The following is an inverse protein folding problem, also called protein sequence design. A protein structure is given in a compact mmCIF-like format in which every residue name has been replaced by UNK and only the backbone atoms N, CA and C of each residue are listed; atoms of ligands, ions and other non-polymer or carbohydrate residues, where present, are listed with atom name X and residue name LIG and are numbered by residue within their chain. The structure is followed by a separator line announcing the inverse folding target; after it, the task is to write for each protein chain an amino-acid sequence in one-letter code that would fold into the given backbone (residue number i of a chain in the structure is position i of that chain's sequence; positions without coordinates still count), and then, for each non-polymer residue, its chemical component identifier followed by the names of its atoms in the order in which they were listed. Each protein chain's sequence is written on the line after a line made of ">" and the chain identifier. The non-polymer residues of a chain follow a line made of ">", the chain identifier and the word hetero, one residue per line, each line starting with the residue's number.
data_IF_297553348531
#
_entry.id   IF_297553348531
#
_cell.length_a   1.000
_cell.length_b   1.000
_cell.length_c   1.000
_cell.angle_alpha   90.00
_cell.angle_beta   90.00
_cell.angle_gamma   90.00
#
_symmetry.space_group_name_H-M   'P 1'
#
loop_
_entity.id
_entity.type
_entity.pdbx_description
1 polymer ?
#
# COMPACT_ATOMS: atom_id res chain seq x y z
N UNK A 1 -2.88 -13.20 -3.31
CA UNK A 1 -2.20 -12.42 -4.31
C UNK A 1 -3.23 -11.55 -5.66
N UNK A 2 -2.68 -10.21 -6.02
CA UNK A 2 -3.49 -9.79 -7.00
C UNK A 2 -2.15 -9.65 -7.79
N UNK A 3 -2.10 -9.81 -9.13
CA UNK A 3 -0.98 -9.93 -9.74
C UNK A 3 -1.52 -8.25 -10.79
N UNK A 4 -0.33 -7.72 -11.47
CA UNK A 4 -0.05 -6.15 -12.06
C UNK A 4 0.68 -5.70 -12.29
N UNK A 5 0.55 -5.10 -13.41
CA UNK A 5 1.79 -4.61 -14.23
C UNK A 5 2.54 -3.05 -13.53
N UNK A 6 3.47 -2.50 -14.13
CA UNK A 6 4.15 -1.36 -13.49
C UNK A 6 5.54 -1.19 -14.25
N UNK A 7 5.65 0.19 -14.18
CA UNK A 7 6.93 0.24 -15.10
C UNK A 7 7.60 -0.71 -15.49
N UNK A 8 6.90 -1.40 -16.51
CA UNK A 8 7.17 -2.35 -17.51
C UNK A 8 7.29 -4.07 -17.14
N UNK A 9 7.07 -3.90 -15.81
CA UNK A 9 7.42 -4.99 -15.25
C UNK A 9 5.71 -5.68 -14.54
N UNK A 10 5.78 -7.33 -14.29
CA UNK A 10 4.59 -8.22 -13.67
C UNK A 10 5.02 -8.30 -12.26
N UNK A 11 4.16 -8.00 -11.25
CA UNK A 11 4.29 -8.21 -9.55
C UNK A 11 3.44 -9.04 -9.15
N UNK A 12 3.49 -9.62 -8.51
CA UNK A 12 2.44 -10.63 -7.57
C UNK A 12 2.19 -10.50 -6.61
N UNK A 13 2.62 -9.04 -5.86
CA UNK A 13 1.74 -8.22 -5.26
C UNK A 13 2.85 -6.66 -4.71
N UNK A 14 1.95 -6.50 -4.03
CA UNK A 14 2.57 -4.60 -3.35
C UNK A 14 3.76 -4.35 -2.87
N UNK A 15 4.22 -5.50 -2.41
CA UNK A 15 5.44 -5.70 -1.67
C UNK A 15 6.71 -5.65 -2.26
N UNK A 16 6.38 -6.77 -3.52
CA UNK A 16 7.59 -6.90 -4.43
C UNK A 16 7.71 -5.85 -5.41
N UNK A 17 6.28 -5.49 -5.70
CA UNK A 17 6.67 -4.47 -6.67
C UNK A 17 7.37 -2.97 -5.86
N UNK A 18 6.94 -2.46 -4.52
CA UNK A 18 7.41 -1.55 -3.33
C UNK A 18 9.09 -1.51 -3.44
N UNK A 19 9.42 -3.25 -3.21
CA UNK A 19 10.64 -3.46 -2.87
C UNK A 19 11.67 -3.08 -4.26
N UNK A 20 11.23 -3.41 -5.48
CA UNK A 20 11.78 -3.29 -6.87
C UNK A 20 11.68 -1.88 -7.03
N UNK A 21 10.38 -0.90 -6.64
CA UNK A 21 10.89 0.08 -6.66
C UNK A 21 12.15 1.23 -5.60
N UNK A 22 12.26 0.34 -4.92
CA UNK A 22 13.28 0.69 -4.07
C UNK A 22 14.49 0.98 -4.58
N UNK A 23 14.86 -0.73 -5.26
CA UNK A 23 16.19 -1.61 -5.50
C UNK A 23 16.30 -0.38 -6.86
N UNK A 24 15.28 0.00 -8.26
CA UNK A 24 15.62 0.98 -8.82
C UNK A 24 15.94 2.37 -8.35
N UNK A 25 15.78 3.04 -7.50
CA UNK A 25 16.18 4.00 -7.16
C UNK A 25 17.50 4.42 -6.43
N UNK A 26 17.71 3.29 -5.88
CA UNK A 26 19.15 3.32 -5.60
C UNK A 26 19.73 2.62 -6.89
N UNK A 27 19.43 2.55 -7.70
CA UNK A 27 20.14 1.99 -8.66
C UNK A 27 20.66 0.23 -8.99
N UNK A 28 20.37 -0.26 -7.94
CA UNK A 28 20.63 -1.64 -7.17
C UNK A 28 19.94 -2.80 -8.40
N UNK A 29 20.50 -3.23 -9.65
CA UNK A 29 19.69 -4.17 -10.50
C UNK A 29 19.91 -5.11 -9.93
N UNK A 30 21.17 -5.62 -9.39
CA UNK A 30 21.14 -6.78 -8.72
C UNK A 30 20.07 -7.31 -8.20
N UNK A 31 19.67 -6.44 -7.00
CA UNK A 31 18.64 -7.07 -6.08
C UNK A 31 16.89 -6.69 -6.58
N UNK A 32 16.95 -5.66 -7.69
CA UNK A 32 16.07 -5.72 -8.42
C UNK A 32 15.27 -6.49 -9.39
N UNK A 33 16.63 -7.06 -9.80
CA UNK A 33 16.13 -8.62 -10.34
C UNK A 33 16.21 -10.01 -9.65
N UNK A 34 16.68 -9.62 -8.07
CA UNK A 34 16.89 -11.10 -7.54
C UNK A 34 14.64 -10.71 -7.04
N UNK A 35 14.10 -9.65 -6.43
CA UNK A 35 13.09 -9.66 -6.36
C UNK A 35 11.94 -9.58 -7.01
N UNK A 36 12.12 -9.68 -8.12
CA UNK A 36 11.31 -10.30 -9.58
C UNK A 36 11.42 -11.72 -9.90
N UNK A 37 12.76 -12.60 -9.31
CA UNK A 37 12.61 -13.83 -9.42
C UNK A 37 11.63 -14.66 -8.13
N UNK A 38 11.60 -14.15 -7.05
CA UNK A 38 10.95 -14.18 -5.77
C UNK A 38 9.31 -13.88 -5.70
N UNK A 39 8.42 -14.84 -5.04
CA UNK A 39 7.05 -14.74 -5.29
C UNK A 39 6.93 -14.56 -3.93
N UNK A 40 7.89 -15.12 -2.59
CA UNK A 40 7.79 -15.10 -1.25
C UNK A 40 7.83 -13.62 -0.60
N UNK A 41 6.83 -13.22 -0.34
CA UNK A 41 6.91 -11.97 0.29
C UNK A 41 8.01 -11.54 1.42
N UNK A 42 8.13 -12.85 2.16
CA UNK A 42 9.07 -12.35 3.24
C UNK A 42 10.37 -11.61 2.99
N UNK A 43 10.94 -12.94 1.49
CA UNK A 43 12.16 -12.93 0.80
C UNK A 43 11.98 -11.42 0.18
N UNK A 44 11.05 -10.97 -0.54
CA UNK A 44 11.08 -10.04 -0.98
C UNK A 44 11.40 -8.64 0.08
N UNK A 45 10.70 -7.95 1.06
CA UNK A 45 10.79 -7.57 2.14
C UNK A 45 12.90 -7.69 2.46
N UNK A 46 13.06 -8.86 2.80
CA UNK A 46 14.85 -9.59 3.52
C UNK A 46 15.25 -8.88 2.07
N UNK A 47 15.20 -9.13 0.78
CA UNK A 47 15.93 -7.97 -0.35
C UNK A 47 15.86 -6.68 -0.32
N UNK A 48 14.90 -5.87 -0.12
CA UNK A 48 14.56 -4.98 0.00
C UNK A 48 15.58 -4.12 0.89
N UNK A 49 15.68 -4.86 2.27
CA UNK A 49 16.33 -4.53 3.45
C UNK A 49 18.26 -4.32 3.13
N UNK A 50 18.76 -5.29 1.59
CA UNK A 50 19.82 -5.60 1.49
C UNK A 50 20.39 -4.44 0.29
N UNK A 51 19.34 -3.43 -0.31
CA UNK A 51 19.16 -2.55 -1.43
C UNK A 51 20.77 -1.89 -1.16
N UNK A 52 21.91 -1.83 -1.88
CA UNK A 52 22.85 -1.04 -1.55
C UNK A 52 22.84 0.36 -2.06
N UNK A 53 23.35 1.43 -1.73
CA UNK A 53 23.39 2.69 -1.75
C UNK A 53 22.22 3.49 -1.17
N UNK A 54 21.32 2.23 -0.01
CA UNK A 54 20.24 2.68 0.77
C UNK A 54 20.57 4.29 1.51
N UNK A 55 19.44 5.24 1.28
CA UNK A 55 19.79 6.58 1.82
C UNK A 55 18.41 7.16 2.45
N UNK A 56 18.36 6.81 3.67
CA UNK A 56 16.62 7.00 4.32
C UNK A 56 16.31 8.09 4.06
N UNK A 57 16.81 9.46 3.85
CA UNK A 57 16.34 10.70 3.57
C UNK A 57 15.75 10.76 2.09
N UNK A 58 16.57 10.42 0.87
CA UNK A 58 16.02 9.53 -0.43
C UNK A 58 14.57 8.90 -0.08
N UNK A 59 14.57 7.68 0.58
CA UNK A 59 13.85 6.83 0.53
C UNK A 59 12.73 7.72 1.21
N UNK A 60 12.61 8.35 2.37
CA UNK A 60 11.32 8.97 2.80
C UNK A 60 10.56 10.49 1.71
N UNK A 61 11.18 10.90 0.94
CA UNK A 61 11.11 11.50 0.35
C UNK A 61 10.16 10.67 -0.71
N UNK A 62 10.53 9.32 -1.44
CA UNK A 62 10.31 9.02 -2.88
C UNK A 62 8.85 7.84 -2.09
N UNK A 63 9.34 7.44 -1.34
CA UNK A 63 8.52 5.90 -0.85
C UNK A 63 6.95 5.93 -1.09
N UNK A 64 6.65 7.55 -0.48
CA UNK A 64 5.03 8.02 -0.65
C UNK A 64 4.56 7.59 -2.33
N UNK A 65 5.32 8.32 -3.28
CA UNK A 65 5.20 8.45 -4.69
C UNK A 65 5.45 7.10 -5.34
N UNK A 66 6.34 5.94 -5.04
CA UNK A 66 5.99 4.58 -5.37
C UNK A 66 5.46 4.16 -4.86
N UNK A 67 5.11 3.77 -4.00
CA UNK A 67 3.59 2.95 -3.17
C UNK A 67 2.65 3.43 -3.70
N UNK A 68 2.34 5.15 -4.06
CA UNK A 68 1.34 5.40 -4.50
C UNK A 68 1.34 4.83 -6.24
N UNK A 69 1.94 4.97 -7.15
CA UNK A 69 2.27 4.66 -8.49
C UNK A 69 1.67 2.45 -8.31
N UNK A 70 2.46 2.27 -7.58
CA UNK A 70 2.08 0.79 -7.14
C UNK A 70 0.79 0.45 -7.18
N UNK A 71 0.31 1.24 -5.80
CA UNK A 71 -1.26 0.90 -5.87
C UNK A 71 -2.51 1.45 -6.77
N UNK A 72 -2.22 2.61 -6.95
CA UNK A 72 -2.94 3.06 -8.64
C UNK A 72 -3.01 2.09 -9.98
N UNK A 73 -1.68 1.25 -10.07
CA UNK A 73 -1.36 0.19 -10.78
C UNK A 73 -2.62 -1.11 -10.65
N UNK A 74 -2.34 -1.36 -9.17
CA UNK A 74 -2.57 -2.14 -8.90
C UNK A 74 -4.48 -2.25 -8.46
N UNK A 75 -5.10 -1.43 -8.58
CA UNK A 75 -6.46 -1.19 -7.99
C UNK A 75 -6.83 -0.96 -9.46
N UNK A 76 -5.99 -0.25 -10.59
CA UNK A 76 -7.23 -0.15 -11.82
C UNK A 76 -7.01 -1.80 -12.18
N UNK A 77 -6.09 -2.50 -12.60
CA UNK A 77 -5.86 -3.58 -12.98
C UNK A 77 -6.79 -4.99 -12.19
N UNK A 78 -7.07 -4.88 -11.11
CA UNK A 78 -7.87 -5.62 -10.02
C UNK A 78 -9.49 -4.92 -9.73
N UNK A 79 -9.81 -4.86 -11.18
CA UNK A 79 -11.51 -4.42 -10.45
C UNK A 79 -12.50 -4.99 -9.33
N UNK A 80 -12.09 -6.25 -8.66
CA UNK A 80 -12.47 -6.90 -7.51
C UNK A 80 -12.13 -5.98 -6.82
N UNK A 81 -10.98 -5.70 -6.43
CA UNK A 81 -9.72 -4.63 -5.15
C UNK A 81 -10.57 -3.45 -5.20
N UNK A 82 -10.61 -2.80 -6.94
CA UNK A 82 -11.10 -1.47 -6.78
C UNK A 82 -12.47 -0.68 -6.45
N UNK A 83 -13.24 -2.23 -6.51
CA UNK A 83 -14.87 -1.79 -5.89
C UNK A 83 -14.65 -2.18 -4.44
N UNK A 84 -13.97 -2.96 -3.81
CA UNK A 84 -13.70 -3.11 -2.14
C UNK A 84 -13.26 -1.62 -1.69
N UNK A 85 -11.95 -1.19 -2.57
CA UNK A 85 -11.61 0.27 -2.10
C UNK A 85 -12.97 1.41 -2.70
N UNK A 86 -13.39 1.28 -3.22
CA UNK A 86 -14.73 2.47 -3.93
C UNK A 86 -15.64 2.23 -2.36
N UNK A 87 -15.63 0.77 -1.80
CA UNK A 87 -16.62 0.38 -1.21
C UNK A 87 -16.70 1.34 0.54
N UNK A 88 -15.28 1.66 0.41
CA UNK A 88 -15.06 2.32 1.72
C UNK A 88 -15.69 3.75 1.90
N UNK A 89 -16.01 4.42 0.68
CA UNK A 89 -16.76 5.49 0.61
C UNK A 89 -16.00 6.82 1.35
N UNK A 90 -16.20 7.32 2.55
CA UNK A 90 -15.52 8.75 2.60
C UNK A 90 -14.58 8.18 3.97
N UNK A 91 -14.52 6.90 4.61
CA UNK A 91 -13.87 6.75 5.59
C UNK A 91 -12.63 6.66 5.97
N UNK A 92 -12.20 7.05 6.61
CA UNK A 92 -10.26 7.30 7.06
C UNK A 92 -10.31 5.48 7.01
N UNK A 93 -8.62 5.04 6.35
CA UNK A 93 -8.31 3.96 6.21
C UNK A 93 -6.86 4.13 6.69
N UNK A 94 -6.57 3.33 7.71
CA UNK A 94 -5.62 2.55 8.74
C UNK A 94 -4.92 1.35 8.63
N UNK A 95 -3.89 1.23 8.22
CA UNK A 95 -2.82 -0.20 8.72
C UNK A 95 -2.80 -0.61 10.41
N UNK A 96 -3.32 -0.72 10.79
CA UNK A 96 -3.67 -1.50 12.08
C UNK A 96 -2.52 -2.58 12.22
N UNK A 97 -1.00 -1.66 12.48
CA UNK A 97 -0.01 -2.11 13.07
C UNK A 97 0.77 -1.82 14.28
N UNK A 98 0.59 -2.42 15.27
CA UNK A 98 1.67 -2.07 16.44
C UNK A 98 2.60 -2.00 16.49
N UNK A 99 3.49 -2.33 15.13
CA UNK A 99 4.84 -2.61 15.09
C UNK A 99 5.75 -1.69 13.49
N UNK A 100 4.61 -0.98 13.15
CA UNK A 100 4.62 0.07 12.15
C UNK A 100 4.55 1.57 12.41
N UNK A 101 4.98 2.47 12.78
CA UNK A 101 4.94 3.56 12.71
C UNK A 101 5.37 4.47 11.59
N UNK A 102 5.27 4.18 10.35
CA UNK A 102 5.49 4.63 9.38
C UNK A 102 4.24 4.72 8.16
N UNK A 103 4.35 3.30 7.97
CA UNK A 103 3.04 2.68 7.28
C UNK A 103 1.61 2.63 7.80
N UNK A 104 1.98 2.14 9.37
CA UNK A 104 1.17 1.95 9.99
C UNK A 104 0.63 3.06 11.04
N UNK A 105 -0.30 2.41 11.76
CA UNK A 105 -0.89 3.73 12.93
C UNK A 105 0.16 3.70 14.23
N UNK A 106 0.52 2.78 14.27
CA UNK A 106 1.67 1.89 15.35
C UNK A 106 1.02 1.56 17.03
N UNK A 107 -0.65 1.01 16.23
CA UNK A 107 -1.24 0.33 17.36
C UNK A 107 -1.82 -0.51 16.25
N UNK A 108 -2.66 -1.90 17.08
CA UNK A 108 -3.53 -3.00 16.52
C UNK A 108 -4.97 -2.63 16.83
N UNK A 109 -5.60 -3.03 15.94
CA UNK A 109 -7.35 -2.57 15.78
C UNK A 109 -7.95 -2.36 16.70
N UNK A 110 -7.94 -3.04 18.30
CA UNK A 110 -8.45 -3.06 19.47
C UNK A 110 -7.94 -1.91 19.86
N UNK A 111 -6.68 -1.33 19.85
CA UNK A 111 -6.65 -0.37 20.43
C UNK A 111 -6.69 0.63 19.73
N UNK A 112 -6.46 1.16 18.35
CA UNK A 112 -6.96 2.12 17.22
C UNK A 112 -8.21 2.40 17.31
N UNK A 113 -9.31 1.37 17.63
CA UNK A 113 -10.71 1.38 18.01
C UNK A 113 -11.04 2.73 19.59
N UNK A 114 -10.18 2.66 19.91
CA UNK A 114 -10.23 3.59 21.18
C UNK A 114 -9.71 4.44 21.32
N UNK A 115 -8.60 4.84 20.66
CA UNK A 115 -7.80 6.14 20.54
C UNK A 115 -8.08 6.79 19.55
N UNK A 116 -7.84 8.26 19.89
CA UNK A 116 -8.72 9.18 19.06
C UNK A 116 -7.53 9.44 17.55
N UNK A 117 -7.76 9.55 16.45
CA UNK A 117 -6.99 9.49 15.49
C UNK A 117 -5.76 10.48 15.26
N UNK A 118 -5.96 11.47 15.68
CA UNK A 118 -4.81 12.44 16.41
C UNK A 118 -4.21 12.24 17.32
N UNK A 119 -4.36 10.65 17.98
CA UNK A 119 -3.49 10.29 19.02
C UNK A 119 -2.74 8.87 18.71
N UNK A 120 -2.87 8.79 16.85
CA UNK A 120 -2.11 7.46 16.79
C UNK A 120 -0.70 7.73 16.52
N UNK A 121 0.47 6.70 17.15
CA UNK A 121 1.92 7.08 17.44
C UNK A 121 2.59 6.68 15.83
N UNK A 122 1.53 6.40 14.96
CA UNK A 122 2.38 6.03 13.54
C UNK A 122 1.54 7.22 12.54
N UNK A 123 2.51 7.07 11.26
CA UNK A 123 2.08 8.35 10.27
C UNK A 123 1.20 8.21 9.70
N UNK A 124 0.44 6.65 9.45
CA UNK A 124 -0.65 5.62 8.63
C UNK A 124 -0.35 6.41 7.24
N UNK A 125 1.23 6.07 6.44
CA UNK A 125 0.77 6.32 5.18
C UNK A 125 0.36 5.81 4.31
N UNK A 126 0.28 4.25 4.47
CA UNK A 126 -0.44 3.61 3.55
C UNK A 126 -2.02 4.09 3.41
N UNK A 127 -2.84 4.30 4.73
CA UNK A 127 -3.82 4.96 5.15
C UNK A 127 -3.96 5.94 3.82
N UNK A 128 -3.27 6.87 4.12
CA UNK A 128 -2.98 8.34 3.03
C UNK A 128 -2.91 8.04 1.84
N UNK A 129 -2.06 7.29 1.26
CA UNK A 129 -1.78 6.67 -0.04
C UNK A 129 -3.34 5.80 -0.88
N UNK A 130 -3.63 5.19 0.12
CA UNK A 130 -5.08 4.14 -0.08
C UNK A 130 -6.24 5.27 -0.81
N UNK A 131 -6.56 6.30 0.68
CA UNK A 131 -7.36 7.41 -0.01
C UNK A 131 -7.13 8.13 -0.99
N UNK A 132 -5.83 8.33 -1.36
CA UNK A 132 -5.63 9.52 -3.18
C UNK A 132 -5.77 8.49 -3.83
N UNK A 133 -5.90 7.13 -3.75
CA UNK A 133 -5.92 5.95 -4.89
C UNK A 133 -7.35 6.23 -5.13
N UNK A 134 -8.35 5.96 -4.05
CA UNK A 134 -9.59 5.96 -4.24
C UNK A 134 -10.07 7.39 -4.47
N UNK A 135 -9.95 7.92 -4.41
CA UNK A 135 -10.07 9.35 -5.03
C UNK A 135 -9.81 9.63 -6.55
N UNK A 136 -8.88 9.00 -6.98
CA UNK A 136 -8.47 8.62 -8.15
C UNK A 136 -9.69 7.84 -9.00
N UNK A 137 -9.70 6.58 -8.08
CA UNK A 137 -10.44 5.66 -8.71
C UNK A 137 -11.66 6.13 -8.56
N UNK A 138 -12.26 6.67 -8.08
CA UNK A 138 -13.61 7.26 -7.95
C UNK A 138 -14.10 8.38 -9.26
N UNK A 139 -13.20 8.54 -9.36
CA UNK A 139 -13.27 9.83 -11.08
C UNK A 139 -13.03 8.72 -12.36
N UNK A 140 -11.84 8.21 -12.27
CA UNK A 140 -11.75 6.93 -13.15
C UNK A 140 -13.26 6.35 -13.50
N UNK A 141 -13.55 5.48 -12.69
CA UNK A 141 -14.88 4.72 -12.64
C UNK A 141 -15.78 4.44 -11.59
N UNK A 142 -16.44 5.88 -12.15
CA UNK A 142 -18.16 6.61 -11.74
C UNK A 142 -18.92 5.39 -12.14
N UNK A 143 -19.29 4.87 -12.61
CA UNK A 143 -20.24 3.85 -12.76
C UNK A 143 -19.84 2.41 -11.95
N UNK A 144 -18.71 2.62 -11.10
CA UNK A 144 -18.62 1.47 -10.14
C UNK A 144 -18.59 1.93 -8.78
N UNK A 145 -18.64 3.03 -8.12
CA UNK A 145 -19.49 3.70 -7.00
C UNK A 145 -21.01 2.67 -6.64
N UNK A 146 -21.21 2.80 -5.19
CA UNK A 146 -21.50 2.29 -4.62
C UNK A 146 -22.92 3.38 -4.60
N UNK A 147 -23.74 2.61 -4.90
CA UNK A 147 -25.58 3.85 -5.34
C UNK A 147 -25.85 4.21 -3.40
N UNK A 148 -25.33 3.96 -2.75
CA UNK A 148 -25.62 4.07 -0.96
C UNK A 148 -24.62 4.09 -0.30
N UNK A 149 -24.11 4.98 -0.06
CA UNK A 149 -22.79 5.02 1.32
C UNK A 149 -23.11 3.71 2.46
N UNK A 150 -22.25 3.02 2.64
CA UNK A 150 -22.30 2.00 3.57
C UNK A 150 -22.14 2.65 5.05
N UNK A 151 -23.44 2.87 5.55
CA UNK A 151 -24.14 2.69 7.26
C UNK A 151 -23.27 1.57 7.74
N UNK A 152 -21.82 1.58 7.86
CA UNK A 152 -21.53 0.20 8.76
C UNK A 152 -19.77 0.25 8.80
N UNK A 153 -19.65 0.10 9.63
CA UNK A 153 -18.13 -0.24 10.57
C UNK A 153 -17.91 -1.33 9.97
N UNK A 154 -16.95 -1.59 8.97
CA UNK A 154 -16.15 -3.00 8.44
C UNK A 154 -15.60 -3.47 9.55
N UNK A 155 -15.66 -4.71 10.30
CA UNK A 155 -15.35 -5.62 10.77
C UNK A 155 -14.65 -6.35 10.26
N UNK A 156 -12.91 -6.38 9.82
CA UNK A 156 -12.26 -7.28 8.89
C UNK A 156 -11.85 -8.81 10.24
N UNK A 157 -12.77 -9.67 10.12
CA UNK A 157 -12.06 -10.97 11.13
C UNK A 157 -11.01 -11.73 10.55
N UNK A 158 -9.31 -11.58 10.97
CA UNK A 158 -8.55 -12.35 10.88
C UNK A 158 -8.61 -13.46 9.51
N UNK A 159 -7.95 -13.63 8.67
CA UNK A 159 -7.71 -15.03 8.29
C UNK A 159 -6.97 -15.84 8.80
#
# INVERSE_FOLDING_TARGET
>A
MSTFKVWGKRFECAEQAMMYGKAHLFGDGKIAGEILKTDDPGRQKALGRKVRGFDEETWSAERVRIVAEVSLAKYEQNRGLRRKLLQTGERPLAEASPIDFIWGIGLDATNASQTPTDQWPGANLLGRVLMGVRDVMRDAHTNEIPAVEPTGIMKEGSS
#
